data_IF_921042042036
#
_entry.id   IF_921042042036
#
_cell.length_a   1.000
_cell.length_b   1.000
_cell.length_c   1.000
_cell.angle_alpha   90.00
_cell.angle_beta   90.00
_cell.angle_gamma   90.00
#
_symmetry.space_group_name_H-M   'P 1'
#
loop_
_entity.id
_entity.type
_entity.pdbx_description
1 polymer ?
#
# COMPACT_ATOMS: atom_id res chain seq x y z
N UNK A 1 -12.84 -16.83 -0.74
CA UNK A 1 -12.41 -15.58 -1.54
C UNK A 1 -11.26 -15.93 -2.76
N UNK A 2 -9.86 -16.12 -2.21
CA UNK A 2 -9.48 -16.13 -3.00
C UNK A 2 -9.38 -17.33 -4.43
N UNK A 3 -10.17 -18.67 -4.44
CA UNK A 3 -10.43 -19.23 -5.25
C UNK A 3 -11.44 -18.78 -6.27
N UNK A 4 -12.33 -18.06 -5.75
CA UNK A 4 -13.54 -17.42 -6.10
C UNK A 4 -13.36 -16.30 -7.58
N UNK A 5 -12.20 -15.65 -7.18
CA UNK A 5 -11.23 -14.50 -8.01
C UNK A 5 -10.48 -15.42 -9.16
N UNK A 6 -9.85 -16.29 -8.70
CA UNK A 6 -8.46 -17.01 -9.52
C UNK A 6 -9.30 -17.81 -10.62
N UNK A 7 -10.69 -18.65 -9.95
CA UNK A 7 -11.38 -19.17 -10.99
C UNK A 7 -12.39 -18.27 -11.95
N UNK A 8 -12.88 -16.82 -11.31
CA UNK A 8 -13.30 -16.21 -12.07
C UNK A 8 -12.89 -15.88 -13.72
N UNK A 9 -13.53 -15.98 -14.86
CA UNK A 9 -13.57 -15.59 -16.29
C UNK A 9 -13.14 -13.87 -16.41
N UNK A 10 -13.88 -13.31 -15.11
CA UNK A 10 -13.57 -12.01 -15.29
C UNK A 10 -14.44 -11.17 -14.37
N UNK A 11 -13.93 -10.77 -13.78
CA UNK A 11 -13.93 -9.54 -12.38
C UNK A 11 -14.40 -8.31 -12.75
N UNK A 12 -16.09 -8.25 -12.71
CA UNK A 12 -16.63 -6.47 -12.76
C UNK A 12 -16.39 -5.51 -11.87
N UNK A 13 -16.28 -4.56 -12.11
CA UNK A 13 -15.81 -3.43 -10.42
C UNK A 13 -16.69 -2.48 -11.03
N UNK A 14 -18.07 -2.68 -10.21
CA UNK A 14 -19.21 -1.75 -10.41
C UNK A 14 -18.85 -0.31 -9.08
N UNK A 15 -18.55 0.67 -9.86
CA UNK A 15 -18.22 1.96 -8.51
C UNK A 15 -19.42 2.83 -8.22
N UNK A 16 -19.99 2.80 -9.14
CA UNK A 16 -21.49 3.96 -9.04
C UNK A 16 -21.94 4.37 -9.96
N UNK A 17 -23.52 5.07 -10.16
CA UNK A 17 -24.10 5.20 -11.29
C UNK A 17 -23.55 6.36 -12.20
N UNK A 18 -23.74 6.50 -13.21
CA UNK A 18 -23.62 7.52 -14.13
C UNK A 18 -24.06 9.25 -13.94
N UNK A 19 -23.08 9.97 -13.50
CA UNK A 19 -24.25 11.77 -13.36
C UNK A 19 -23.08 12.41 -14.33
N UNK A 20 -23.84 13.44 -14.22
CA UNK A 20 -23.83 14.54 -15.00
C UNK A 20 -22.03 14.81 -14.66
N UNK A 21 -21.49 14.37 -13.83
CA UNK A 21 -20.09 14.76 -12.88
C UNK A 21 -18.94 13.94 -13.31
N UNK A 22 -19.50 12.29 -12.78
CA UNK A 22 -18.61 11.49 -13.44
C UNK A 22 -18.46 11.13 -14.33
N UNK A 23 -19.33 11.18 -15.25
CA UNK A 23 -19.75 10.55 -16.32
C UNK A 23 -18.29 10.13 -17.83
N UNK A 24 -17.40 11.05 -17.79
CA UNK A 24 -16.60 11.62 -18.13
C UNK A 24 -15.10 10.67 -17.88
N UNK A 25 -15.18 10.47 -16.22
CA UNK A 25 -14.22 10.31 -15.25
C UNK A 25 -13.76 8.65 -15.99
N UNK A 26 -13.92 7.69 -16.57
CA UNK A 26 -13.08 6.59 -17.31
C UNK A 26 -12.96 6.95 -18.76
N UNK A 27 -13.15 8.43 -19.35
CA UNK A 27 -12.52 8.53 -20.67
C UNK A 27 -11.90 9.40 -20.46
N UNK A 28 -11.21 10.12 -19.81
CA UNK A 28 -10.13 10.98 -19.02
C UNK A 28 -9.17 9.74 -18.66
N UNK A 29 -9.50 8.66 -17.78
CA UNK A 29 -8.51 7.90 -18.27
C UNK A 29 -7.76 6.81 -19.63
N UNK A 30 -8.52 7.01 -20.58
CA UNK A 30 -8.45 6.44 -21.45
C UNK A 30 -7.33 7.87 -22.36
N UNK A 31 -8.28 8.91 -22.48
CA UNK A 31 -6.95 9.88 -22.58
C UNK A 31 -5.73 10.26 -22.18
N UNK A 32 -5.47 9.84 -20.86
CA UNK A 32 -4.41 9.58 -20.15
C UNK A 32 -3.30 8.59 -20.09
N UNK A 33 -3.85 7.25 -21.06
CA UNK A 33 -3.24 6.58 -21.81
C UNK A 33 -2.33 6.73 -22.71
N UNK A 34 -3.16 7.16 -24.05
CA UNK A 34 -2.44 8.00 -24.87
C UNK A 34 -1.70 8.76 -24.90
N UNK A 35 -1.74 10.06 -24.25
CA UNK A 35 -1.14 11.41 -23.38
C UNK A 35 0.71 10.58 -22.80
N UNK A 36 0.05 10.21 -21.66
CA UNK A 36 1.39 9.73 -20.86
C UNK A 36 2.60 9.06 -21.42
N UNK A 37 3.60 8.95 -21.80
CA UNK A 37 4.68 8.47 -22.25
C UNK A 37 4.83 7.16 -21.75
N UNK A 38 5.18 6.14 -22.49
CA UNK A 38 5.42 4.70 -21.84
C UNK A 38 6.40 4.70 -20.72
N UNK A 39 6.15 4.38 -19.91
CA UNK A 39 7.52 3.77 -18.73
C UNK A 39 8.52 3.53 -19.35
N UNK A 40 10.12 3.56 -19.60
CA UNK A 40 11.26 2.79 -19.83
C UNK A 40 10.45 1.82 -19.15
N UNK A 41 11.72 0.86 -19.81
CA UNK A 41 12.05 -0.62 -19.21
C UNK A 41 12.53 -0.68 -18.00
N UNK A 42 12.00 -1.37 -17.34
CA UNK A 42 12.12 -1.60 -15.47
C UNK A 42 13.32 -1.83 -15.63
N UNK A 43 14.77 -1.43 -15.28
CA UNK A 43 15.74 -2.27 -14.47
C UNK A 43 15.19 -3.30 -13.10
N UNK A 44 15.23 -4.47 -13.02
CA UNK A 44 14.86 -4.51 -12.36
C UNK A 44 14.28 -4.76 -10.63
N UNK A 45 13.86 -4.96 -10.24
CA UNK A 45 13.46 -5.26 -8.43
C UNK A 45 12.84 -4.21 -7.69
N UNK A 46 12.94 -2.77 -7.94
CA UNK A 46 12.81 -1.85 -7.44
C UNK A 46 12.62 -0.34 -7.58
N UNK A 47 11.30 -0.22 -7.49
CA UNK A 47 10.65 1.15 -7.84
C UNK A 47 11.23 2.64 -7.45
N UNK A 48 11.79 2.03 -5.90
CA UNK A 48 12.59 3.64 -5.04
C UNK A 48 13.71 4.40 -6.04
N UNK A 49 14.14 3.81 -7.26
CA UNK A 49 15.00 4.10 -8.08
C UNK A 49 14.84 4.81 -9.17
N UNK A 50 13.68 4.66 -9.99
CA UNK A 50 13.34 4.97 -11.41
C UNK A 50 12.16 5.94 -10.73
N UNK A 51 12.56 7.29 -10.77
CA UNK A 51 11.36 8.07 -10.48
C UNK A 51 11.79 8.77 -12.03
N UNK A 52 10.66 8.75 -13.38
CA UNK A 52 11.07 9.44 -14.34
C UNK A 52 10.84 10.82 -14.31
N UNK A 53 11.70 11.66 -14.60
CA UNK A 53 11.43 13.24 -15.01
C UNK A 53 10.39 13.73 -15.65
N UNK A 54 9.63 14.65 -14.69
CA UNK A 54 8.33 15.34 -15.15
C UNK A 54 9.19 16.52 -16.16
N UNK A 55 8.71 16.56 -17.09
CA UNK A 55 9.26 18.16 -17.96
C UNK A 55 7.76 18.75 -17.85
N UNK A 56 8.35 20.54 -17.40
CA UNK A 56 7.28 21.16 -17.79
C UNK A 56 6.43 21.25 -18.88
N UNK A 57 7.25 20.59 -19.94
CA UNK A 57 6.47 20.72 -21.65
C UNK A 57 5.23 19.77 -20.93
N UNK A 58 5.24 18.54 -20.71
CA UNK A 58 4.48 16.98 -19.99
C UNK A 58 3.45 18.11 -19.92
N UNK A 59 3.53 18.46 -18.16
CA UNK A 59 2.64 19.10 -17.93
C UNK A 59 1.72 19.75 -18.52
N UNK A 60 2.11 20.81 -19.32
CA UNK A 60 1.55 21.63 -20.35
C UNK A 60 0.53 21.11 -21.22
N UNK A 61 1.28 19.86 -22.28
CA UNK A 61 0.92 18.87 -22.54
C UNK A 61 -0.31 18.63 -21.95
N UNK A 62 -0.38 17.83 -21.26
CA UNK A 62 -1.25 17.31 -20.23
C UNK A 62 -2.66 18.23 -19.88
N UNK A 63 -2.40 19.36 -19.57
CA UNK A 63 -3.54 20.10 -19.00
C UNK A 63 -4.27 21.06 -20.19
N UNK A 64 -3.83 20.91 -21.49
CA UNK A 64 -3.91 21.03 -22.70
C UNK A 64 -5.14 20.52 -23.55
N UNK A 65 -4.72 18.95 -23.37
CA UNK A 65 -5.14 17.84 -23.88
C UNK A 65 -6.40 17.46 -23.00
N UNK A 66 -6.13 17.67 -21.61
CA UNK A 66 -7.25 17.01 -20.84
C UNK A 66 -8.81 18.29 -20.64
N UNK A 67 -10.11 17.47 -20.73
CA UNK A 67 -10.91 18.14 -20.50
C UNK A 67 -11.42 19.27 -19.37
N UNK A 68 -11.55 20.06 -18.94
CA UNK A 68 -11.87 21.28 -17.81
C UNK A 68 -12.90 20.53 -16.94
N UNK A 69 -12.05 20.33 -15.50
CA UNK A 69 -12.43 19.40 -14.74
C UNK A 69 -12.29 18.27 -14.43
N UNK A 70 -11.42 17.85 -15.28
CA UNK A 70 -10.82 16.15 -15.68
C UNK A 70 -10.34 15.62 -14.03
N UNK A 71 -9.03 16.56 -13.44
CA UNK A 71 -9.02 16.52 -12.01
C UNK A 71 -10.33 16.15 -11.21
N UNK A 72 -10.61 16.52 -11.16
CA UNK A 72 -12.34 16.53 -9.91
C UNK A 72 -12.80 15.56 -10.29
N UNK A 73 -12.78 15.09 -11.50
CA UNK A 73 -13.52 13.54 -12.07
C UNK A 73 -12.73 12.46 -11.14
N UNK A 74 -11.12 12.00 -11.68
CA UNK A 74 -10.67 11.48 -11.59
C UNK A 74 -10.37 11.70 -9.80
N UNK A 75 -10.23 12.88 -9.04
CA UNK A 75 -9.91 12.93 -7.33
C UNK A 75 -11.61 11.85 -7.17
N UNK A 76 -12.75 12.24 -7.55
CA UNK A 76 -14.07 11.72 -7.30
C UNK A 76 -13.85 10.15 -7.03
N UNK A 77 -13.61 9.84 -8.34
CA UNK A 77 -13.48 8.35 -8.66
C UNK A 77 -11.97 7.74 -7.61
N UNK A 78 -11.46 8.21 -7.50
CA UNK A 78 -9.81 7.58 -6.87
C UNK A 78 -10.86 7.53 -5.43
N UNK A 79 -11.22 8.18 -4.73
CA UNK A 79 -11.66 8.87 -3.42
C UNK A 79 -13.03 7.55 -2.97
N UNK A 80 -13.32 6.85 -3.95
CA UNK A 80 -14.43 5.46 -3.83
C UNK A 80 -14.07 4.81 -2.72
N UNK A 81 -14.68 4.20 -1.50
CA UNK A 81 -14.35 3.07 -0.43
C UNK A 81 -13.62 2.34 -1.09
N UNK A 82 -14.54 1.17 -2.13
CA UNK A 82 -13.77 0.32 -3.17
C UNK A 82 -12.26 0.51 -3.22
N UNK A 83 -11.43 1.72 -3.51
CA UNK A 83 -10.11 1.26 -3.83
C UNK A 83 -9.26 1.26 -2.73
N UNK A 84 -10.22 1.80 -1.18
CA UNK A 84 -9.49 1.47 0.19
C UNK A 84 -9.64 0.22 0.47
N UNK A 85 -10.68 -0.59 0.48
CA UNK A 85 -11.07 -2.02 0.91
C UNK A 85 -9.44 -3.15 0.51
N UNK A 86 -9.26 -4.12 2.20
CA UNK A 86 -7.89 -4.61 1.58
C UNK A 86 -8.41 -5.67 0.74
N UNK A 87 -9.78 -6.38 0.48
CA UNK A 87 -10.21 -7.63 -0.42
C UNK A 87 -9.79 -6.92 -1.95
N UNK A 88 -10.04 -5.77 -2.14
CA UNK A 88 -9.23 -5.20 -3.56
C UNK A 88 -8.22 -6.15 -4.14
N UNK A 89 -7.35 -6.45 -3.17
CA UNK A 89 -6.20 -7.01 -3.41
C UNK A 89 -6.19 -8.29 -3.94
N UNK A 90 -7.00 -9.38 -4.01
CA UNK A 90 -7.72 -10.06 -4.56
C UNK A 90 -8.07 -10.02 -5.56
N UNK A 91 -9.50 -9.03 -5.32
CA UNK A 91 -9.98 -8.71 -6.54
C UNK A 91 -9.77 -8.30 -7.86
N UNK A 92 -8.66 -7.79 -7.64
CA UNK A 92 -7.79 -7.07 -9.29
C UNK A 92 -6.59 -8.28 -9.18
N UNK A 93 -6.06 -8.98 -8.38
CA UNK A 93 -4.31 -9.04 -8.47
C UNK A 93 -4.61 -10.86 -8.93
N UNK A 94 -6.06 -11.39 -8.44
CA UNK A 94 -6.34 -12.72 -8.82
C UNK A 94 -7.29 -12.61 -10.04
N UNK A 95 -7.29 -11.73 -10.22
CA UNK A 95 -8.18 -11.56 -11.88
C UNK A 95 -7.87 -12.04 -13.05
N UNK A 96 -8.33 -12.85 -14.05
CA UNK A 96 -7.74 -13.16 -15.27
C UNK A 96 -7.69 -11.97 -16.02
N UNK A 97 -8.98 -11.01 -15.50
CA UNK A 97 -9.33 -9.87 -16.46
C UNK A 97 -10.08 -9.29 -15.60
N UNK A 98 -9.93 -7.92 -15.70
CA UNK A 98 -10.90 -6.73 -14.23
C UNK A 98 -11.31 -5.79 -15.44
N UNK A 99 -12.83 -5.06 -15.22
CA UNK A 99 -13.35 -4.10 -15.65
C UNK A 99 -14.01 -3.36 -14.37
N UNK A 100 -13.69 -2.07 -14.81
CA UNK A 100 -14.57 -0.86 -13.83
C UNK A 100 -15.53 -0.33 -14.66
N UNK A 101 -16.85 0.08 -13.98
CA UNK A 101 -17.96 0.56 -14.80
C UNK A 101 -18.55 1.43 -13.50
N UNK A 102 -18.95 2.76 -14.44
CA UNK A 102 -19.62 3.80 -14.41
C UNK A 102 -20.77 4.18 -14.68
N UNK A 103 -22.22 3.97 -14.09
CA UNK A 103 -23.01 3.61 -15.29
C UNK A 103 -22.86 2.39 -16.20
N UNK A 104 -23.52 2.86 -17.72
CA UNK A 104 -23.36 2.26 -18.62
C UNK A 104 -21.47 2.33 -19.09
N UNK A 105 -20.96 3.20 -19.16
CA UNK A 105 -19.17 3.18 -19.09
C UNK A 105 -18.68 2.30 -18.53
N UNK A 106 -17.28 1.80 -19.04
CA UNK A 106 -16.61 0.56 -18.75
C UNK A 106 -14.81 1.04 -19.36
N UNK A 107 -14.29 0.86 -18.62
CA UNK A 107 -12.89 0.62 -18.29
C UNK A 107 -12.14 -0.78 -18.44
N UNK A 108 -10.65 -1.55 -18.84
CA UNK A 108 -10.63 -2.44 -18.60
C UNK A 108 -9.37 -1.51 -17.61
N UNK A 109 -9.01 -2.89 -16.33
CA UNK A 109 -8.40 -2.77 -15.59
C UNK A 109 -6.92 -2.39 -15.80
N UNK A 110 -6.66 -2.92 -16.26
CA UNK A 110 -5.09 -2.88 -17.14
C UNK A 110 -4.58 -1.47 -17.56
N UNK A 111 -5.82 -0.47 -18.50
CA UNK A 111 -5.44 0.41 -18.56
C UNK A 111 -5.39 1.50 -17.32
N UNK A 112 -6.60 1.21 -16.90
CA UNK A 112 -6.90 1.79 -15.21
C UNK A 112 -5.36 2.12 -14.30
N UNK A 113 -4.59 1.39 -14.52
CA UNK A 113 -3.46 0.85 -13.42
C UNK A 113 -2.61 1.31 -14.09
N UNK A 114 -2.62 1.46 -15.80
CA UNK A 114 -1.31 1.42 -16.24
C UNK A 114 -0.86 2.89 -15.82
N UNK A 115 -2.54 3.63 -16.15
CA UNK A 115 -1.95 5.14 -15.98
C UNK A 115 -1.61 5.51 -14.76
N UNK A 116 -2.55 4.96 -13.86
CA UNK A 116 -2.36 5.09 -12.25
C UNK A 116 -0.44 5.25 -11.80
N UNK A 117 0.00 4.12 -12.29
CA UNK A 117 1.37 3.74 -11.96
C UNK A 117 2.07 4.66 -13.01
N UNK A 118 1.66 5.28 -14.25
CA UNK A 118 2.57 6.28 -14.87
C UNK A 118 2.20 7.55 -14.50
N UNK A 119 1.33 8.19 -13.52
CA UNK A 119 1.33 9.25 -12.32
C UNK A 119 2.04 8.91 -11.19
N UNK A 120 2.33 7.85 -10.87
CA UNK A 120 3.40 7.85 -9.94
C UNK A 120 4.57 8.30 -9.94
N UNK A 121 5.02 7.30 -10.99
CA UNK A 121 6.55 7.08 -11.64
C UNK A 121 6.58 8.52 -12.05
N UNK A 122 6.25 9.45 -12.92
CA UNK A 122 6.66 10.65 -13.03
C UNK A 122 6.14 11.83 -12.22
N UNK A 123 5.63 11.21 -10.72
CA UNK A 123 5.28 12.31 -9.67
C UNK A 123 4.39 13.29 -10.10
N UNK A 124 3.48 12.73 -10.47
CA UNK A 124 2.38 13.59 -11.63
C UNK A 124 0.68 14.02 -10.57
N UNK A 125 1.19 13.43 -9.45
CA UNK A 125 0.37 13.33 -8.38
C UNK A 125 -0.43 14.48 -7.97
N UNK A 126 0.90 15.90 -7.94
CA UNK A 126 0.06 17.21 -7.64
C UNK A 126 -1.30 17.79 -8.53
N UNK A 127 -0.87 16.66 -10.07
CA UNK A 127 -2.38 17.71 -10.89
C UNK A 127 -3.16 17.08 -10.44
N UNK A 128 -3.66 16.13 -9.40
CA UNK A 128 -4.70 15.68 -9.27
C UNK A 128 -5.22 15.47 -7.59
N UNK A 129 -5.68 16.42 -7.35
CA UNK A 129 -6.53 16.77 -6.14
C UNK A 129 -6.47 15.59 -5.26
N UNK A 130 -6.84 14.69 -5.51
CA UNK A 130 -7.81 13.10 -5.05
C UNK A 130 -6.56 12.14 -5.11
N UNK A 131 -5.80 12.20 -5.67
CA UNK A 131 -4.74 10.91 -5.92
C UNK A 131 -3.91 11.34 -4.76
N UNK A 132 -2.99 12.39 -4.51
CA UNK A 132 -2.28 12.77 -3.46
C UNK A 132 -2.82 12.34 -2.28
N UNK A 133 -3.90 11.79 -1.58
CA UNK A 133 -4.85 11.54 -0.94
C UNK A 133 -4.67 9.83 -0.74
N UNK A 134 -4.89 9.30 -1.69
CA UNK A 134 -4.80 8.23 -2.39
C UNK A 134 -3.72 7.45 -2.78
N UNK A 135 -2.90 7.92 -3.08
CA UNK A 135 -1.37 7.90 -3.33
C UNK A 135 -0.57 7.59 -2.26
N UNK A 136 -0.57 8.18 -1.13
CA UNK A 136 0.00 8.15 -0.15
C UNK A 136 0.17 6.61 0.45
N UNK A 137 -1.08 5.59 -0.25
CA UNK A 137 -1.03 4.34 0.68
C UNK A 137 -1.77 3.62 -0.30
N UNK A 138 -3.11 3.41 -1.07
CA UNK A 138 -3.86 1.87 -1.41
C UNK A 138 -2.61 1.89 -3.00
N UNK A 139 -3.31 3.18 -4.25
CA UNK A 139 -3.01 2.69 -5.30
C UNK A 139 -1.66 2.37 -5.95
N UNK A 140 -0.35 2.97 -5.20
CA UNK A 140 0.95 2.69 -5.30
C UNK A 140 1.13 1.52 -4.80
N UNK A 141 0.55 1.09 -3.82
CA UNK A 141 0.92 -0.34 -3.29
C UNK A 141 0.27 -1.39 -3.92
N UNK A 142 -1.04 -0.79 -4.65
CA UNK A 142 -1.69 -2.15 -5.76
C UNK A 142 -0.73 -2.14 -6.69
N UNK A 143 -0.41 -1.27 -7.41
CA UNK A 143 0.83 -1.36 -8.68
C UNK A 143 1.92 -1.94 -8.20
N UNK A 144 2.22 -1.30 -6.80
CA UNK A 144 3.49 -2.71 -6.36
C UNK A 144 3.13 -3.98 -6.17
N UNK A 145 2.20 -4.15 -5.96
CA UNK A 145 1.62 -6.02 -5.99
C UNK A 145 0.99 -6.33 -7.07
N UNK A 146 1.21 -5.13 -8.37
CA UNK A 146 0.47 -6.47 -9.31
C UNK A 146 2.00 -6.41 -10.38
N UNK A 147 2.94 -5.72 -9.92
CA UNK A 147 4.15 -5.89 -10.83
C UNK A 147 4.54 -7.27 -11.04
N UNK A 148 5.24 -8.08 -11.96
CA UNK A 148 5.82 -9.41 -12.34
C UNK A 148 7.05 -9.56 -11.55
N UNK A 149 7.91 -8.58 -11.29
CA UNK A 149 9.24 -8.58 -10.58
C UNK A 149 8.86 -8.53 -8.53
N UNK A 150 7.59 -8.50 -8.40
CA UNK A 150 7.06 -8.40 -7.15
C UNK A 150 6.33 -9.93 -6.84
N UNK A 151 5.76 -10.41 -8.16
CA UNK A 151 5.46 -11.67 -8.10
C UNK A 151 6.00 -12.79 -8.36
N UNK A 152 7.05 -12.74 -9.15
CA UNK A 152 7.91 -13.40 -9.32
C UNK A 152 8.53 -13.71 -8.37
N UNK A 153 9.64 -13.19 -7.64
CA UNK A 153 9.90 -13.44 -6.28
C UNK A 153 8.98 -12.75 -5.43
N UNK A 154 8.03 -13.92 -5.02
CA UNK A 154 7.28 -13.67 -4.60
C UNK A 154 7.98 -12.83 -3.19
N UNK A 155 7.20 -12.12 -2.87
CA UNK A 155 8.20 -11.45 -1.59
C UNK A 155 7.59 -11.92 -0.54
N UNK A 156 8.43 -12.03 0.92
CA UNK A 156 7.96 -12.91 2.25
C UNK A 156 6.29 -11.79 2.33
N UNK A 157 5.71 -12.31 2.81
CA UNK A 157 4.20 -12.67 3.09
C UNK A 157 4.40 -11.29 3.52
N UNK A 158 5.22 -10.51 5.13
CA UNK A 158 4.95 -9.68 5.31
C UNK A 158 5.30 -8.39 4.80
N UNK A 159 5.66 -8.38 3.34
CA UNK A 159 6.30 -7.35 2.86
C UNK A 159 5.02 -7.03 2.33
N UNK A 160 3.85 -7.83 1.84
CA UNK A 160 2.13 -7.66 1.55
C UNK A 160 1.68 -7.41 2.20
N UNK A 161 1.61 -7.44 3.41
CA UNK A 161 1.04 -6.59 5.15
C UNK A 161 1.37 -5.57 4.99
N UNK A 162 2.60 -5.40 4.59
CA UNK A 162 3.49 -3.63 5.19
C UNK A 162 2.55 -2.90 3.94
N UNK A 163 2.71 -3.64 2.56
CA UNK A 163 1.62 -2.56 1.32
C UNK A 163 0.07 -2.61 1.63
N UNK A 164 -0.72 -3.78 2.35
CA UNK A 164 -1.40 -3.88 2.56
C UNK A 164 -1.90 -3.38 3.77
N UNK A 165 -0.90 -2.47 4.90
CA UNK A 165 -1.30 -1.90 5.98
C UNK A 165 -1.99 -0.91 6.32
N UNK A 166 -2.46 0.00 4.84
CA UNK A 166 -3.37 0.94 5.66
C UNK A 166 -4.43 1.25 4.32
N UNK A 167 -4.76 0.04 3.53
CA UNK A 167 -6.09 -0.74 3.43
C UNK A 167 -6.84 -0.65 4.46
N UNK A 168 -8.30 -0.35 4.45
CA UNK A 168 -9.37 -0.24 5.29
C UNK A 168 -9.79 -1.69 5.57
N UNK A 169 -10.59 -2.39 6.63
CA UNK A 169 -11.05 -3.56 7.10
C UNK A 169 -11.97 -3.39 8.20
N UNK A 170 -13.13 -3.95 8.27
CA UNK A 170 -14.34 -3.71 8.89
C UNK A 170 -14.10 -4.87 9.67
N UNK A 171 -13.65 -5.88 9.41
CA UNK A 171 -12.62 -6.60 10.21
C UNK A 171 -11.40 -6.99 10.58
N UNK A 172 -10.42 -6.66 11.90
CA UNK A 172 -8.91 -6.36 11.71
C UNK A 172 -8.08 -7.37 11.05
N UNK A 173 -9.22 -8.96 11.11
CA UNK A 173 -8.35 -10.21 10.92
C UNK A 173 -8.26 -10.62 9.07
N UNK A 174 -9.14 -9.29 8.32
CA UNK A 174 -9.09 -9.45 7.00
C UNK A 174 -7.95 -8.74 6.51
N UNK A 175 -7.24 -8.23 7.37
CA UNK A 175 -5.84 -7.76 6.92
C UNK A 175 -5.04 -8.74 6.69
N UNK A 176 -4.91 -9.70 7.64
CA UNK A 176 -4.12 -11.26 7.53
C UNK A 176 -4.66 -12.20 6.34
N UNK A 177 -6.32 -12.10 6.55
CA UNK A 177 -7.22 -13.44 5.57
C UNK A 177 -7.07 -13.01 3.88
N UNK A 178 -7.32 -11.46 3.54
CA UNK A 178 -7.51 -10.87 2.50
C UNK A 178 -6.12 -11.44 1.76
N UNK A 179 -4.75 -11.42 2.14
CA UNK A 179 -3.44 -11.38 1.84
C UNK A 179 -3.12 -13.22 1.75
N UNK A 180 -3.57 -13.95 2.26
CA UNK A 180 -3.45 -15.63 2.39
C UNK A 180 -3.52 -16.30 1.24
N UNK A 181 -4.55 -16.33 0.46
CA UNK A 181 -4.47 -16.56 -0.80
C UNK A 181 -3.59 -16.03 -2.05
N UNK A 182 -2.63 -14.96 -1.55
CA UNK A 182 -1.90 -14.25 -3.16
C UNK A 182 -0.54 -15.03 -1.89
N UNK A 183 0.28 -15.36 -1.53
CA UNK A 183 1.19 -15.82 -1.08
C UNK A 183 1.33 -17.11 -0.89
N UNK A 184 2.38 -17.95 -1.74
CA UNK A 184 2.77 -19.34 -1.81
C UNK A 184 2.80 -20.24 -0.77
N UNK A 185 2.75 -19.58 0.10
CA UNK A 185 2.62 -20.67 1.59
C UNK A 185 1.29 -21.92 1.26
N UNK A 186 1.44 -22.49 0.99
CA UNK A 186 0.55 -24.01 0.71
C UNK A 186 -0.31 -24.23 2.31
N UNK A 187 0.74 -23.78 3.43
CA UNK A 187 0.48 -24.07 4.58
C UNK A 187 -0.64 -23.16 5.33
N UNK A 188 -1.03 -21.88 4.93
CA UNK A 188 -2.29 -21.11 5.00
C UNK A 188 -3.26 -21.37 4.01
N UNK A 189 -2.92 -21.28 2.73
CA UNK A 189 -4.26 -21.55 1.95
C UNK A 189 -5.47 -22.58 2.25
N UNK A 190 -5.02 -23.99 2.49
CA UNK A 190 -5.79 -25.17 3.15
C UNK A 190 -6.55 -24.92 4.44
N UNK A 191 -6.17 -23.89 5.10
CA UNK A 191 -7.13 -23.76 6.74
C UNK A 191 -8.08 -22.24 5.91
N UNK A 192 -8.97 -23.07 6.29
CA UNK A 192 -10.44 -22.38 6.66
C UNK A 192 -10.06 -21.15 7.46
N UNK A 193 -10.50 -19.45 7.44
CA UNK A 193 -10.68 -18.99 7.75
C UNK A 193 -11.45 -18.81 9.09
N UNK A 194 -11.33 -18.82 10.10
CA UNK A 194 -11.59 -19.42 11.04
C UNK A 194 -12.17 -17.90 12.01
N UNK A 195 -13.41 -17.26 11.83
CA UNK A 195 -13.24 -16.06 12.72
C UNK A 195 -14.21 -16.25 13.87
N UNK A 196 -13.76 -17.38 13.98
CA UNK A 196 -14.17 -17.50 16.11
C UNK A 196 -13.35 -16.83 16.43
N UNK A 197 -12.10 -17.35 16.15
CA UNK A 197 -10.85 -16.66 16.77
C UNK A 197 -10.67 -15.64 17.22
N UNK A 198 -9.92 -14.62 18.84
CA UNK A 198 -9.94 -13.75 18.80
C UNK A 198 -9.19 -12.92 17.73
N UNK A 199 -9.17 -11.54 17.16
CA UNK A 199 -8.16 -11.15 16.41
C UNK A 199 -6.74 -11.08 17.63
N UNK A 200 -6.49 -10.97 18.40
CA UNK A 200 -5.19 -11.07 18.71
C UNK A 200 -4.36 -12.32 18.81
N UNK A 201 -5.26 -13.78 19.22
CA UNK A 201 -5.01 -14.66 18.27
C UNK A 201 -4.48 -15.24 17.31
N UNK A 202 -5.43 -14.22 16.71
CA UNK A 202 -4.62 -14.50 15.35
C UNK A 202 -3.38 -13.97 14.78
N UNK A 203 -2.91 -12.53 15.17
CA UNK A 203 -1.99 -11.73 14.78
C UNK A 203 -1.09 -12.24 15.76
N UNK A 204 -0.77 -12.61 16.97
CA UNK A 204 0.03 -13.63 17.87
C UNK A 204 0.57 -15.14 16.82
N UNK A 205 -0.54 -15.39 16.49
CA UNK A 205 0.12 -16.95 16.06
C UNK A 205 0.45 -16.46 14.35
N UNK A 206 0.01 -15.34 13.79
CA UNK A 206 0.70 -15.09 12.66
C UNK A 206 2.10 -14.79 12.48
N UNK A 207 2.21 -13.70 13.55
CA UNK A 207 3.46 -13.14 13.72
C UNK A 207 4.55 -14.74 14.08
N UNK A 208 4.07 -14.50 15.23
CA UNK A 208 5.15 -16.00 15.61
C UNK A 208 5.42 -17.23 14.40
N UNK A 209 4.85 -17.33 13.87
CA UNK A 209 5.07 -18.28 12.55
C UNK A 209 6.01 -17.62 11.56
N UNK A 210 6.11 -16.57 11.58
CA UNK A 210 6.72 -16.03 10.12
C UNK A 210 8.36 -15.28 10.99
N UNK A 211 8.28 -15.23 12.17
CA UNK A 211 9.79 -15.23 12.85
C UNK A 211 10.19 -16.41 12.50
N UNK A 212 9.35 -17.73 12.99
CA UNK A 212 10.51 -18.82 12.83
C UNK A 212 10.70 -19.04 11.46
N UNK A 213 9.67 -19.23 10.49
CA UNK A 213 9.98 -19.08 8.98
C UNK A 213 10.27 -18.39 8.45
N UNK A 214 10.20 -17.49 8.26
CA UNK A 214 10.83 -15.82 7.30
C UNK A 214 12.08 -15.19 8.19
N UNK A 215 11.52 -14.22 9.04
CA UNK A 215 12.67 -13.36 8.99
C UNK A 215 12.26 -12.66 10.64
N UNK A 216 13.17 -12.05 10.93
CA UNK A 216 13.04 -11.27 12.31
C UNK A 216 12.38 -9.65 12.11
N UNK A 217 12.82 -9.59 10.51
CA UNK A 217 12.42 -8.26 10.16
C UNK A 217 10.40 -7.56 10.58
N UNK A 218 9.74 -8.83 10.90
CA UNK A 218 8.43 -8.95 11.06
C UNK A 218 8.50 -7.65 12.26
N UNK A 219 9.16 -7.72 13.45
CA UNK A 219 9.80 -6.78 14.41
C UNK A 219 9.58 -5.42 13.97
N UNK A 220 9.86 -4.94 12.83
CA UNK A 220 10.20 -3.69 12.66
C UNK A 220 8.81 -3.05 12.08
N UNK A 221 7.71 -3.81 11.70
CA UNK A 221 6.11 -3.89 11.89
C UNK A 221 5.86 -3.54 13.35
N UNK A 222 6.53 -3.41 14.57
CA UNK A 222 5.81 -3.48 15.49
C UNK A 222 5.77 -2.07 15.68
N UNK A 223 3.98 -0.88 15.65
CA UNK A 223 4.08 0.32 16.39
C UNK A 223 4.43 0.64 17.84
N UNK A 224 5.29 1.41 18.02
CA UNK A 224 4.83 2.29 19.17
C UNK A 224 4.32 3.22 19.25
N UNK A 225 2.77 3.35 19.57
CA UNK A 225 2.11 4.74 19.71
C UNK A 225 1.77 4.91 21.05
N UNK A 226 1.74 6.09 21.21
CA UNK A 226 0.96 6.55 22.61
C UNK A 226 -0.59 6.69 22.73
N UNK A 227 -1.44 6.01 21.67
CA UNK A 227 -2.87 5.64 21.96
C UNK A 227 -2.78 4.50 22.12
N UNK A 228 -4.27 4.26 23.08
CA UNK A 228 -4.61 3.24 24.17
C UNK A 228 -5.24 2.38 22.53
N UNK A 229 -4.23 1.10 22.97
CA UNK A 229 -4.37 -0.04 21.66
C UNK A 229 -5.96 -0.60 21.28
N UNK A 230 -6.40 -0.50 20.53
CA UNK A 230 -8.27 -1.32 20.13
C UNK A 230 -8.23 -2.67 20.39
N UNK A 231 -6.74 -3.19 20.16
CA UNK A 231 -6.37 -4.94 20.90
C UNK A 231 -5.12 -4.96 22.10
N UNK A 232 -5.64 -5.53 22.65
CA UNK A 232 -4.50 -5.93 23.68
C UNK A 232 -3.67 -7.07 23.17
N UNK A 233 -2.50 -6.57 22.93
CA UNK A 233 -1.28 -7.29 22.24
C UNK A 233 0.08 -7.52 22.99
N UNK A 234 0.83 -8.19 22.69
CA UNK A 234 2.37 -8.34 23.22
C UNK A 234 3.24 -7.13 22.19
N UNK A 235 4.24 -6.76 22.78
CA UNK A 235 5.01 -5.31 22.40
C UNK A 235 5.37 -5.77 20.95
N UNK A 236 5.89 -7.42 20.95
CA UNK A 236 6.50 -7.72 19.93
C UNK A 236 5.46 -8.52 18.32
N UNK A 237 4.37 -8.10 18.46
CA UNK A 237 3.50 -8.44 17.85
C UNK A 237 2.64 -7.36 16.85
N UNK A 238 2.82 -7.61 15.46
CA UNK A 238 2.42 -6.11 14.89
C UNK A 238 0.96 -6.06 15.16
N UNK A 239 0.15 -4.63 15.27
CA UNK A 239 -1.25 -4.04 15.43
C UNK A 239 -1.67 -4.42 13.96
N UNK A 240 -2.22 -5.06 13.16
CA UNK A 240 -2.43 -4.87 11.65
C UNK A 240 -3.52 -4.35 11.74
N UNK A 241 -4.21 -3.89 12.76
CA UNK A 241 -5.79 -3.09 12.29
C UNK A 241 -5.39 -1.75 12.40
N UNK A 242 -4.24 -1.11 12.81
CA UNK A 242 -3.98 0.42 12.78
C UNK A 242 -3.16 0.21 11.48
N UNK A 243 -3.74 1.64 10.80
CA UNK A 243 -3.01 2.42 9.70
C UNK A 243 -1.81 2.69 10.59
N UNK A 244 -0.58 2.74 9.53
CA UNK A 244 0.86 3.73 9.92
C UNK A 244 1.12 4.49 8.76
N UNK A 245 2.31 5.57 9.32
CA UNK A 245 2.50 6.56 8.42
C UNK A 245 3.90 6.09 8.16
N UNK A 246 4.84 5.19 8.75
CA UNK A 246 5.65 4.97 8.70
C UNK A 246 6.11 2.90 8.04
N UNK A 247 6.41 3.27 6.80
CA UNK A 247 6.57 1.90 6.18
C UNK A 247 7.95 1.30 6.81
N UNK A 248 8.14 -0.27 7.27
CA UNK A 248 9.02 -0.77 7.60
C UNK A 248 10.09 -0.42 6.71
N UNK A 249 11.48 -0.83 7.06
CA UNK A 249 12.81 -0.50 6.49
C UNK A 249 13.02 -1.42 5.59
N UNK A 250 12.41 -2.62 5.71
CA UNK A 250 12.91 -3.85 4.54
C UNK A 250 11.84 -3.71 2.82
N UNK A 251 10.17 -2.91 3.44
CA UNK A 251 9.88 -2.60 2.62
C UNK A 251 10.38 -1.39 1.79
N UNK A 252 11.31 -0.51 1.81
CA UNK A 252 12.31 0.27 1.15
C UNK A 252 13.03 -0.72 0.71
N UNK A 253 13.77 -1.69 0.34
CA UNK A 253 14.77 -2.42 -0.33
C UNK A 253 16.20 -2.53 0.43
N UNK A 254 16.30 -1.95 1.69
CA UNK A 254 17.26 -1.97 2.66
C UNK A 254 17.61 -3.67 2.80
N UNK A 255 18.33 -4.32 2.70
CA UNK A 255 18.91 -5.68 3.38
C UNK A 255 19.46 -5.41 4.54
N UNK A 256 19.31 -6.02 5.48
CA UNK A 256 19.23 -6.21 6.49
C UNK A 256 20.15 -7.51 6.89
N UNK A 257 21.21 -7.48 7.53
CA UNK A 257 22.17 -8.62 7.89
C UNK A 257 23.10 -8.94 9.37
N UNK A 258 22.75 -7.77 10.47
CA UNK A 258 23.29 -8.07 11.36
C UNK A 258 24.25 -8.88 11.75
N UNK A 259 23.28 -10.23 11.70
CA UNK A 259 23.09 -11.61 12.66
C UNK A 259 24.94 -12.26 11.14
N UNK A 260 24.60 -12.03 10.10
CA UNK A 260 25.43 -12.87 9.24
C UNK A 260 24.86 -13.96 8.96
N UNK A 261 25.88 -15.05 8.82
CA UNK A 261 25.34 -16.69 8.94
C UNK A 261 24.80 -16.85 10.22
N UNK A 262 25.01 -16.19 11.12
CA UNK A 262 24.52 -16.75 12.75
C UNK A 262 22.58 -17.19 12.71
N UNK A 263 22.62 -18.32 12.59
CA UNK A 263 20.93 -18.81 12.75
C UNK A 263 20.64 -18.72 13.61
N UNK A 264 19.23 -17.84 13.51
CA UNK A 264 18.36 -17.20 14.35
C UNK A 264 17.81 -18.61 15.24
N UNK A 265 17.50 -18.30 16.89
CA UNK A 265 17.47 -19.24 17.37
C UNK A 265 15.96 -18.47 18.29
N UNK A 266 14.64 -19.21 17.94
CA UNK A 266 13.46 -18.73 18.60
C UNK A 266 13.27 -20.01 19.87
N UNK A 267 13.32 -19.48 20.61
CA UNK A 267 12.70 -20.71 21.68
C UNK A 267 11.09 -20.72 21.79
N UNK A 268 11.03 -22.28 21.11
CA UNK A 268 10.08 -22.95 21.07
C UNK A 268 8.93 -22.36 22.35
N UNK A 269 9.23 -22.57 24.10
CA UNK A 269 8.58 -21.81 24.76
C UNK A 269 8.13 -21.07 24.82
N UNK A 270 8.61 -19.74 23.49
CA UNK A 270 6.98 -18.73 23.43
C UNK A 270 5.91 -18.93 23.83
N UNK A 271 5.41 -18.38 25.00
CA UNK A 271 3.92 -18.55 25.40
C UNK A 271 3.26 -17.21 24.37
N UNK A 272 1.94 -17.40 24.09
CA UNK A 272 1.29 -16.15 23.74
C UNK A 272 2.12 -14.49 23.63
N UNK A 273 2.41 -14.53 25.20
CA UNK A 273 2.69 -13.61 25.48
C UNK A 273 4.10 -12.49 25.45
N UNK A 274 5.26 -13.74 25.77
CA UNK A 274 6.33 -13.84 25.66
C UNK A 274 7.20 -14.27 24.57
N UNK A 275 7.72 -13.31 23.97
CA UNK A 275 9.04 -13.80 22.80
C UNK A 275 10.81 -13.66 23.46
N UNK A 276 11.56 -14.88 23.13
CA UNK A 276 12.81 -15.08 23.40
C UNK A 276 13.15 -15.06 22.34
N UNK A 277 14.24 -14.24 21.96
CA UNK A 277 15.16 -14.02 20.66
C UNK A 277 16.42 -14.58 21.69
N UNK A 278 17.43 -14.86 20.75
CA UNK A 278 19.01 -14.38 21.11
C UNK A 278 19.41 -13.38 20.27
N UNK A 279 20.30 -12.46 21.54
CA UNK A 279 20.86 -11.26 20.57
C UNK A 279 22.08 -10.60 21.40
N UNK A 280 22.88 -10.02 20.73
CA UNK A 280 23.73 -9.54 21.15
C UNK A 280 23.70 -8.03 21.66
N UNK A 281 24.03 -7.74 22.88
CA UNK A 281 24.22 -6.26 23.03
C UNK A 281 25.00 -5.16 22.91
N UNK A 282 24.57 -4.59 21.85
CA UNK A 282 25.25 -3.99 21.29
C UNK A 282 25.54 -2.15 21.60
N UNK A 283 24.28 -1.75 22.64
CA UNK A 283 24.39 -0.53 23.50
C UNK A 283 23.51 -0.54 24.25
N UNK A 284 23.11 0.61 25.18
CA UNK A 284 22.31 1.04 25.66
C UNK A 284 21.85 2.63 25.16
N UNK A 285 20.50 2.68 25.48
CA UNK A 285 20.14 4.29 25.17
C UNK A 285 20.48 4.82 26.31
N UNK A 286 20.86 6.28 26.18
CA UNK A 286 21.38 6.92 27.18
C UNK A 286 20.65 8.04 27.45
N UNK A 287 19.63 8.62 26.66
CA UNK A 287 18.61 9.52 26.66
C UNK A 287 17.83 9.07 25.44
N UNK A 288 16.05 9.53 25.94
CA UNK A 288 15.12 9.39 24.91
C UNK A 288 15.06 10.79 24.25
N UNK A 289 15.59 11.50 22.82
CA UNK A 289 14.82 12.56 21.89
C UNK A 289 13.52 12.45 21.86
N UNK A 290 13.16 13.47 22.50
CA UNK A 290 11.70 13.75 21.66
C UNK A 290 11.81 14.26 20.03
N UNK A 291 10.73 12.79 19.29
CA UNK A 291 10.59 13.15 17.63
C UNK A 291 10.44 14.15 17.50
N UNK A 292 11.13 14.93 16.53
CA UNK A 292 10.34 16.35 16.01
C UNK A 292 9.02 16.08 15.03
N UNK A 293 8.33 15.47 15.43
CA UNK A 293 7.21 14.93 14.56
C UNK A 293 5.95 16.94 14.62
N UNK A 294 5.89 17.13 15.69
CA UNK A 294 5.38 18.54 16.55
C UNK A 294 6.09 19.53 15.65
N UNK A 295 7.10 19.58 15.80
CA UNK A 295 7.93 20.44 14.84
C UNK A 295 7.93 20.45 12.95
N UNK A 296 7.67 19.79 12.65
CA UNK A 296 7.08 19.59 11.13
C UNK A 296 6.19 20.27 10.56
N UNK A 297 4.68 19.58 11.46
CA UNK A 297 3.89 20.71 11.16
C UNK A 297 3.43 22.20 10.96
N UNK A 298 4.53 22.72 11.58
CA UNK A 298 4.31 24.03 11.06
C UNK A 298 5.09 24.51 9.45
N UNK A 299 6.01 23.82 9.26
CA UNK A 299 6.78 24.17 8.31
C UNK A 299 6.58 23.53 6.98
N UNK A 300 5.66 22.46 7.12
CA UNK A 300 4.73 21.90 6.12
C UNK A 300 3.13 22.32 5.74
N UNK A 301 2.87 23.35 6.97
CA UNK A 301 1.52 24.54 7.04
C UNK A 301 1.86 25.85 6.18
N UNK A 302 3.49 26.41 6.66
CA UNK A 302 3.88 27.78 6.28
C UNK A 302 4.25 28.00 4.75
N UNK A 303 4.06 27.03 4.35
CA UNK A 303 3.76 27.40 2.50
C UNK A 303 2.72 28.54 1.40
N UNK A 304 1.58 28.37 2.35
CA UNK A 304 0.33 28.62 1.61
C UNK A 304 0.21 30.16 1.84
N UNK A 305 1.00 30.92 2.62
CA UNK A 305 0.80 32.02 2.81
C UNK A 305 1.99 33.37 3.03
N UNK A 306 2.07 33.55 2.06
CA UNK A 306 3.70 34.55 0.99
C UNK A 306 2.61 34.76 -0.19
N UNK A 307 1.80 36.00 0.15
CA UNK A 307 1.27 36.98 -0.97
C UNK A 307 2.32 37.49 -1.55
N UNK A 308 2.46 38.06 -3.01
CA UNK A 308 3.32 38.20 -3.15
C UNK A 308 3.13 40.02 -3.03
N UNK A 309 3.53 40.71 -2.69
CA UNK A 309 3.62 41.65 -2.04
C UNK A 309 5.20 42.61 -2.23
N UNK A 310 4.46 43.36 -3.70
CA UNK A 310 4.87 44.82 -4.08
C UNK A 310 5.80 45.34 -2.96
N UNK A 311 6.98 45.78 -2.63
CA UNK A 311 7.38 46.87 -2.50
C UNK A 311 8.72 47.47 -3.46
N UNK A 312 7.75 48.66 -4.12
CA UNK A 312 8.38 49.84 -4.60
C UNK A 312 9.67 50.32 -3.39
N UNK A 313 11.11 50.68 -3.84
CA UNK A 313 11.28 52.01 -3.87
C UNK A 313 12.77 52.03 -4.66
#
# INVERSE_FOLDING_TARGET
MSKIYSQARQVLIWLEEATEYNSEALDVFSQLETILPDLPARPSDKITDTVALVTPELVMHIKACLPEGSQRQIAHLLSKPWFRRVWIIQEVVMARTAQIFIGSRSLAWSIFINVVERIVLYQLEFMFVGLVRNAQTALPNIVNLMHPGYTEARGPFFRLLCLARNFQSTDPRDKLHALLGISDSDAMSSKSVDYTIPVSNVFIQYTKRELVSSSLAHLSATNYTDDVAQVILPTWVPDWSRPVDRVPFEVVGATFNAGGTTIRRLDSSCDSKLLKIDGKKVSSIGRLGTTRINELEPLLLSTEEGGWGSQSA
#
